data_IF_548857498669
#
_entry.id   IF_548857498669
#
_cell.length_a   1.000
_cell.length_b   1.000
_cell.length_c   1.000
_cell.angle_alpha   90.00
_cell.angle_beta   90.00
_cell.angle_gamma   90.00
#
_symmetry.space_group_name_H-M   'P 1'
#
loop_
_entity.id
_entity.type
_entity.pdbx_description
1 polymer ?
#
# COMPACT_ATOMS: atom_id res chain seq x y z
N UNK A 1 5.46 -26.13 -8.15
CA UNK A 1 6.46 -25.14 -7.82
C UNK A 1 5.33 -23.95 -7.57
N UNK A 2 5.64 -23.39 -6.01
CA UNK A 2 4.47 -22.30 -5.56
C UNK A 2 5.60 -21.16 -6.40
N UNK A 3 4.47 -19.87 -6.88
CA UNK A 3 5.71 -18.94 -7.27
C UNK A 3 5.32 -17.79 -5.81
N UNK A 4 6.26 -16.72 -6.05
CA UNK A 4 5.77 -15.66 -5.27
C UNK A 4 4.67 -14.57 -5.36
N UNK A 5 4.07 -14.87 -6.95
CA UNK A 5 2.60 -14.48 -7.06
C UNK A 5 1.49 -15.13 -6.40
N UNK A 6 1.68 -16.15 -6.56
CA UNK A 6 0.93 -17.15 -6.06
C UNK A 6 0.29 -17.01 -4.39
N UNK A 7 1.14 -16.02 -3.59
CA UNK A 7 0.75 -16.18 -2.23
C UNK A 7 1.41 -14.32 -1.76
N UNK A 8 1.17 -13.58 -2.73
CA UNK A 8 1.25 -12.27 -2.25
C UNK A 8 0.05 -11.84 -2.41
N UNK A 9 -0.05 -10.51 -1.62
CA UNK A 9 -1.90 -9.86 -1.69
C UNK A 9 -1.69 -9.00 -3.21
N UNK A 10 -2.61 -9.69 -3.48
CA UNK A 10 -3.20 -8.48 -5.06
C UNK A 10 -3.66 -7.31 -4.42
N UNK A 11 -4.67 -7.16 -3.84
CA UNK A 11 -5.49 -6.17 -3.95
C UNK A 11 -4.56 -4.97 -2.34
N UNK A 12 -3.74 -4.12 -2.26
CA UNK A 12 -2.96 -4.00 -1.09
C UNK A 12 -3.51 -2.42 -1.25
N UNK A 13 -4.11 -1.40 -0.29
CA UNK A 13 -3.91 -0.46 0.21
C UNK A 13 -2.66 0.52 -0.36
N UNK A 14 -2.64 1.72 -0.82
CA UNK A 14 -1.83 2.25 -1.19
C UNK A 14 -2.46 4.10 -1.30
N UNK A 15 -1.16 4.67 -0.61
CA UNK A 15 -1.26 6.34 -1.21
C UNK A 15 -0.98 7.09 -2.39
N UNK A 16 -1.33 8.34 -2.65
CA UNK A 16 -0.73 9.27 -3.43
C UNK A 16 0.85 9.65 -3.26
N UNK A 17 1.16 10.49 -3.88
CA UNK A 17 2.41 11.30 -3.28
C UNK A 17 1.73 12.57 -2.33
N UNK A 18 0.33 13.58 -2.89
CA UNK A 18 -0.37 14.36 -2.08
C UNK A 18 -0.93 14.14 -0.65
N UNK A 19 -1.54 12.32 -0.17
CA UNK A 19 -1.72 12.21 0.33
C UNK A 19 -1.20 12.76 2.13
N UNK A 20 -1.78 12.93 2.67
CA UNK A 20 -1.13 13.93 3.95
C UNK A 20 -0.57 12.61 4.50
N UNK A 21 0.36 12.62 5.65
CA UNK A 21 0.72 12.05 6.47
C UNK A 21 -0.16 11.19 7.57
N UNK A 22 -1.01 12.24 7.82
CA UNK A 22 -2.35 11.99 8.86
C UNK A 22 -3.33 10.79 8.67
N UNK A 23 -3.75 11.06 6.78
CA UNK A 23 -4.12 10.23 6.41
C UNK A 23 -3.75 8.90 6.41
N UNK A 24 -2.47 8.80 5.79
CA UNK A 24 -1.70 7.70 5.83
C UNK A 24 -1.60 6.87 6.92
N UNK A 25 -1.06 7.63 8.42
CA UNK A 25 -1.85 6.88 9.45
C UNK A 25 -3.13 6.54 9.76
N UNK A 26 -3.41 7.19 9.52
CA UNK A 26 -5.19 6.70 10.05
C UNK A 26 -5.26 5.57 8.58
N UNK A 27 -4.35 5.25 7.46
CA UNK A 27 -5.24 3.73 6.39
C UNK A 27 -4.43 2.79 7.00
N UNK A 28 -2.49 3.35 7.55
CA UNK A 28 -2.35 2.74 8.39
C UNK A 28 -2.93 1.58 9.44
N UNK A 29 -3.54 2.54 10.48
CA UNK A 29 -4.25 1.94 11.54
C UNK A 29 -5.53 1.41 11.00
N UNK A 30 -6.05 1.58 10.11
CA UNK A 30 -7.05 0.82 9.60
C UNK A 30 -7.16 -0.45 9.11
N UNK A 31 -5.72 -0.79 8.62
CA UNK A 31 -5.41 -2.12 7.84
C UNK A 31 -4.94 -2.68 8.60
N UNK A 32 -4.51 -2.52 9.86
CA UNK A 32 -3.28 -2.75 10.42
C UNK A 32 -2.22 -3.04 9.77
N UNK A 33 -1.69 -1.73 9.44
CA UNK A 33 -0.33 -2.20 8.37
C UNK A 33 1.00 -1.28 9.10
N UNK A 34 2.46 -1.19 9.12
CA UNK A 34 3.38 -0.52 9.44
C UNK A 34 3.72 0.20 8.26
N UNK A 35 3.49 0.08 6.96
CA UNK A 35 4.00 0.79 5.82
C UNK A 35 2.69 0.47 4.69
N UNK A 36 2.94 1.47 4.19
CA UNK A 36 1.60 1.89 2.73
C UNK A 36 2.55 2.01 1.42
N UNK A 37 2.45 1.54 0.51
CA UNK A 37 3.93 2.10 -0.69
C UNK A 37 2.69 3.12 -1.45
N UNK A 38 3.68 4.30 -2.28
CA UNK A 38 3.26 5.74 -2.50
C UNK A 38 3.17 5.11 -4.28
N UNK A 39 2.12 5.37 -4.81
CA UNK A 39 1.68 5.21 -6.19
C UNK A 39 1.59 6.25 -6.73
N UNK A 40 2.14 7.00 -7.92
CA UNK A 40 1.23 7.22 -8.90
C UNK A 40 0.67 6.82 -9.91
N UNK A 41 -0.27 6.61 -9.95
CA UNK A 41 -1.12 5.71 -11.27
C UNK A 41 -0.78 4.11 -10.86
N UNK A 42 -0.08 3.49 -11.72
CA UNK A 42 0.34 2.05 -11.60
C UNK A 42 1.89 2.29 -11.11
N UNK A 43 2.54 3.21 -10.88
CA UNK A 43 4.03 2.86 -10.50
C UNK A 43 4.16 2.91 -9.14
N UNK A 44 5.12 2.71 -8.36
CA UNK A 44 5.37 2.80 -7.18
C UNK A 44 6.37 4.41 -7.41
N UNK A 45 6.50 5.08 -6.33
CA UNK A 45 7.31 6.42 -6.33
C UNK A 45 8.14 6.74 -5.18
#
# INVERSE_FOLDING_TARGET
MKKIKDLMTEKVAYVSPETTVTEAAQLMQKHNVGVLPVCEGQNVV
#
